data_IF_211043718484
#
_entry.id   IF_211043718484
#
_cell.length_a   1.000
_cell.length_b   1.000
_cell.length_c   1.000
_cell.angle_alpha   90.00
_cell.angle_beta   90.00
_cell.angle_gamma   90.00
#
_symmetry.space_group_name_H-M   'P 1'
#
loop_
_entity.id
_entity.type
_entity.pdbx_description
1 polymer ?
#
# COMPACT_ATOMS: atom_id res chain seq x y z
N UNK A 1 -1.08 -12.65 -20.71
CA UNK A 1 -1.75 -11.61 -19.83
C UNK A 1 -1.84 -11.75 -18.36
N UNK A 2 -2.41 -12.60 -18.07
CA UNK A 2 -2.79 -12.79 -16.97
C UNK A 2 -1.25 -13.19 -16.05
N UNK A 3 -1.07 -13.83 -16.18
CA UNK A 3 0.64 -14.31 -15.78
C UNK A 3 1.64 -12.39 -15.53
N UNK A 4 1.45 -11.87 -16.25
CA UNK A 4 2.31 -10.29 -16.12
C UNK A 4 1.32 -9.72 -15.51
N UNK A 5 -0.34 -10.03 -15.16
CA UNK A 5 -0.40 -8.83 -14.07
C UNK A 5 -0.50 -9.26 -12.64
N UNK A 6 -0.05 -10.85 -12.65
CA UNK A 6 -0.13 -11.46 -11.02
C UNK A 6 1.61 -10.93 -11.17
N UNK A 7 2.65 -10.82 -11.68
CA UNK A 7 3.72 -10.83 -11.69
C UNK A 7 4.27 -9.27 -11.33
N UNK A 8 3.29 -8.34 -12.16
CA UNK A 8 3.48 -7.07 -11.45
C UNK A 8 2.85 -6.60 -9.82
N UNK A 9 1.71 -7.51 -9.82
CA UNK A 9 1.49 -7.19 -8.49
C UNK A 9 2.31 -7.67 -7.26
N UNK A 10 3.08 -8.76 -7.87
CA UNK A 10 4.15 -9.63 -7.06
C UNK A 10 4.97 -8.55 -7.10
N UNK A 11 5.64 -7.95 -7.45
CA UNK A 11 6.68 -7.34 -7.69
C UNK A 11 6.58 -5.82 -6.57
N UNK A 12 4.96 -5.46 -7.35
CA UNK A 12 4.90 -3.98 -6.62
C UNK A 12 4.84 -4.18 -4.86
N UNK A 13 4.15 -5.77 -4.25
CA UNK A 13 4.27 -6.11 -3.02
C UNK A 13 5.16 -5.81 -2.44
N UNK A 14 6.75 -6.77 -3.01
CA UNK A 14 7.69 -6.36 -2.69
C UNK A 14 8.48 -5.00 -2.07
N UNK A 15 8.11 -4.67 -3.35
CA UNK A 15 8.95 -3.01 -3.11
C UNK A 15 8.09 -1.83 -2.13
N UNK A 16 6.80 -2.00 -2.27
CA UNK A 16 5.81 -1.50 -1.26
C UNK A 16 5.94 -2.23 0.06
N UNK A 17 6.29 -3.30 0.78
CA UNK A 17 6.56 -4.28 1.66
C UNK A 17 7.99 -3.36 2.23
N UNK A 18 9.27 -3.43 1.44
CA UNK A 18 10.51 -2.69 1.60
C UNK A 18 10.10 -1.26 1.82
N UNK A 19 9.99 -0.72 1.00
CA UNK A 19 9.48 0.97 1.15
C UNK A 19 8.67 1.45 3.03
N UNK A 20 7.91 0.38 3.15
CA UNK A 20 6.90 0.63 4.46
C UNK A 20 8.35 0.26 5.73
N UNK A 21 9.04 -0.61 5.24
CA UNK A 21 9.88 -1.30 6.32
C UNK A 21 10.90 -0.18 6.92
N UNK A 22 11.30 0.78 5.36
CA UNK A 22 12.21 1.59 5.25
C UNK A 22 11.98 2.58 6.00
N UNK A 23 10.25 3.09 5.90
CA UNK A 23 9.72 4.15 5.95
C UNK A 23 9.69 4.27 7.54
N UNK A 24 9.36 2.84 8.22
CA UNK A 24 8.83 2.42 9.68
C UNK A 24 10.39 2.88 10.86
N UNK A 25 11.20 2.39 10.33
CA UNK A 25 12.42 2.22 10.81
C UNK A 25 13.17 3.86 11.06
N UNK A 26 13.03 4.24 9.82
CA UNK A 26 13.64 5.55 9.91
C UNK A 26 12.68 6.89 10.72
N UNK A 27 11.29 6.48 10.33
CA UNK A 27 10.58 7.38 11.11
C UNK A 27 10.51 6.97 12.83
N UNK A 28 10.69 5.75 13.27
CA UNK A 28 10.61 5.60 14.73
C UNK A 28 11.84 5.73 15.31
N UNK A 29 13.19 5.81 14.60
CA UNK A 29 14.75 6.27 14.91
C UNK A 29 14.36 7.80 15.05
N UNK A 30 14.10 8.30 14.17
CA UNK A 30 13.98 9.80 14.24
C UNK A 30 13.29 10.89 15.03
N UNK A 31 11.87 9.98 15.48
CA UNK A 31 11.22 10.55 16.49
C UNK A 31 10.87 9.70 17.76
N UNK A 32 11.85 8.55 18.08
CA UNK A 32 11.98 8.30 19.23
C UNK A 32 10.56 7.26 19.70
N UNK A 33 10.14 7.03 18.83
CA UNK A 33 8.55 6.63 18.97
C UNK A 33 8.54 4.70 18.77
N UNK A 34 8.11 3.93 19.73
CA UNK A 34 7.37 2.50 18.98
C UNK A 34 6.17 2.13 18.90
N UNK A 35 5.86 2.06 17.88
CA UNK A 35 4.29 1.42 17.12
C UNK A 35 4.29 0.06 16.79
N UNK A 36 5.30 -0.74 17.53
CA UNK A 36 5.46 -2.25 17.21
C UNK A 36 4.24 -2.96 17.71
N UNK A 37 3.70 -2.58 18.83
CA UNK A 37 2.17 -3.84 19.18
C UNK A 37 0.92 -3.38 18.44
N UNK A 38 0.98 -2.44 17.55
CA UNK A 38 0.01 -2.16 16.33
C UNK A 38 0.93 -2.22 15.25
N UNK A 39 1.32 -1.88 14.73
CA UNK A 39 2.12 -1.87 13.48
C UNK A 39 3.36 -2.37 13.46
N UNK A 40 3.68 -3.69 13.39
CA UNK A 40 4.80 -4.58 13.36
C UNK A 40 5.15 -5.44 12.11
N UNK A 41 6.72 -5.89 11.52
CA UNK A 41 6.66 -6.26 10.32
C UNK A 41 5.77 -7.15 9.49
N UNK A 42 5.31 -7.72 10.65
CA UNK A 42 4.47 -8.96 9.40
C UNK A 42 2.95 -8.09 9.39
N UNK A 43 2.65 -7.35 9.73
CA UNK A 43 1.13 -6.56 10.00
C UNK A 43 1.69 -5.96 8.17
N UNK A 44 2.62 -5.47 8.23
CA UNK A 44 3.07 -4.09 7.24
C UNK A 44 3.26 -4.63 6.44
N UNK A 45 4.03 -6.33 5.86
CA UNK A 45 3.89 -6.87 4.70
C UNK A 45 2.87 -7.56 4.11
N UNK A 46 2.05 -7.86 5.04
CA UNK A 46 0.52 -8.54 5.26
C UNK A 46 -0.28 -7.27 4.60
N UNK A 47 -0.64 -6.18 4.66
CA UNK A 47 -1.23 -5.16 4.53
C UNK A 47 -0.49 -4.76 3.06
N UNK A 48 0.43 -4.77 2.90
CA UNK A 48 1.45 -4.40 1.14
C UNK A 48 1.03 -5.47 0.20
N UNK A 49 0.96 -6.74 0.77
CA UNK A 49 0.73 -7.66 0.00
C UNK A 49 -0.68 -7.58 -0.36
N UNK A 50 -1.75 -7.49 0.52
CA UNK A 50 -2.91 -7.48 0.11
C UNK A 50 -3.39 -5.82 -0.48
N UNK A 51 -2.87 -5.21 -0.13
CA UNK A 51 -2.92 -3.87 -1.52
C UNK A 51 -3.00 -4.21 -2.64
N UNK A 52 -1.44 -4.36 -2.92
CA UNK A 52 -1.06 -5.15 -4.15
C UNK A 52 -1.42 -6.09 -5.10
N UNK A 53 -2.03 -6.98 -4.27
CA UNK A 53 -2.85 -8.12 -4.69
C UNK A 53 -4.40 -7.64 -5.50
N UNK A 54 -4.95 -6.78 -4.54
CA UNK A 54 -6.62 -5.83 -4.76
C UNK A 54 -6.44 -5.45 -6.08
N UNK A 55 -5.30 -4.21 -6.23
CA UNK A 55 -4.70 -3.76 -7.44
C UNK A 55 -4.59 -4.99 -8.54
N UNK A 56 -3.93 -5.85 -8.45
CA UNK A 56 -3.57 -6.59 -9.36
C UNK A 56 -5.02 -7.36 -9.92
N UNK A 57 -5.41 -8.15 -8.79
CA UNK A 57 -7.27 -8.30 -9.12
C UNK A 57 -8.06 -7.23 -9.74
N UNK A 58 -8.14 -5.96 -9.14
CA UNK A 58 -8.74 -5.13 -10.32
C UNK A 58 -8.13 -5.20 -11.11
N UNK A 59 -6.99 -4.88 -11.51
CA UNK A 59 -6.81 -4.70 -12.90
C UNK A 59 -7.42 -5.58 -14.01
N UNK A 60 -6.82 -6.96 -13.55
CA UNK A 60 -7.61 -8.35 -14.11
C UNK A 60 -8.98 -8.00 -14.49
N UNK A 61 -9.57 -7.75 -13.67
CA UNK A 61 -11.06 -7.85 -13.76
C UNK A 61 -11.65 -7.24 -14.77
N UNK A 62 -10.80 -5.29 -14.43
CA UNK A 62 -11.30 -4.45 -15.74
C UNK A 62 -10.67 -4.97 -17.22
N UNK A 63 -9.35 -5.20 -17.45
CA UNK A 63 -8.82 -6.02 -18.50
C UNK A 63 -10.01 -6.71 -19.42
N UNK A 64 -10.47 -8.00 -18.62
CA UNK A 64 -11.59 -8.69 -18.90
C UNK A 64 -13.23 -7.84 -19.46
N UNK A 65 -13.15 -6.74 -18.51
CA UNK A 65 -14.13 -6.42 -19.08
C UNK A 65 -14.35 -5.53 -20.26
N UNK A 66 -13.81 -4.44 -20.43
CA UNK A 66 -13.31 -3.54 -21.45
C UNK A 66 -11.39 -2.97 -22.15
N UNK A 67 -11.25 -4.07 -21.84
CA UNK A 67 -9.47 -4.24 -22.45
C UNK A 67 -8.55 -3.22 -21.88
N UNK A 68 -8.38 -2.16 -22.43
CA UNK A 68 -7.10 -1.31 -22.09
C UNK A 68 -7.59 0.41 -21.77
N UNK A 69 -8.58 0.22 -22.88
CA UNK A 69 -9.09 1.69 -23.42
C UNK A 69 -9.09 2.61 -21.45
N UNK A 70 -9.57 1.29 -20.73
CA UNK A 70 -9.83 2.16 -19.38
C UNK A 70 -8.65 2.11 -18.29
N UNK A 71 -7.80 1.77 -18.57
CA UNK A 71 -6.35 1.86 -17.53
C UNK A 71 -5.96 3.02 -16.89
N UNK A 72 -6.51 4.29 -17.84
CA UNK A 72 -6.15 5.41 -17.10
C UNK A 72 -7.04 5.87 -15.83
N UNK A 73 -8.44 5.52 -16.41
CA UNK A 73 -9.51 5.78 -15.43
C UNK A 73 -9.22 4.68 -14.19
N UNK A 74 -8.91 3.34 -14.37
CA UNK A 74 -8.56 2.32 -13.61
C UNK A 74 -7.43 2.75 -12.43
N UNK A 75 -5.80 3.39 -12.60
CA UNK A 75 -5.05 4.48 -11.88
C UNK A 75 -5.81 5.32 -11.13
N UNK A 76 -6.83 6.61 -11.61
CA UNK A 76 -7.30 7.17 -11.10
C UNK A 76 -8.34 6.52 -9.76
N UNK A 77 -9.02 5.70 -10.13
CA UNK A 77 -9.42 4.57 -8.64
C UNK A 77 -8.86 4.14 -7.88
N UNK A 78 -7.38 3.97 -8.06
CA UNK A 78 -6.62 3.05 -7.37
C UNK A 78 -6.09 4.26 -6.75
N UNK A 79 -5.88 5.59 -7.16
CA UNK A 79 -5.45 6.46 -6.42
C UNK A 79 -6.60 7.19 -5.15
N UNK A 80 -7.55 7.03 -5.63
CA UNK A 80 -8.63 7.10 -4.52
C UNK A 80 -8.89 6.06 -3.77
N UNK A 81 -8.30 5.04 -4.14
CA UNK A 81 -9.12 3.80 -3.36
C UNK A 81 -7.71 3.55 -1.93
N UNK A 82 -6.37 4.29 -2.46
CA UNK A 82 -5.40 4.47 -1.57
C UNK A 82 -5.79 5.34 -0.32
N UNK A 83 -6.35 6.65 -1.05
CA UNK A 83 -6.68 7.97 0.13
C UNK A 83 -7.63 7.41 0.90
N UNK A 84 -9.04 6.50 0.24
CA UNK A 84 -10.21 5.98 1.30
C UNK A 84 -9.84 5.04 2.50
N UNK A 85 -8.02 4.48 2.04
CA UNK A 85 -7.56 3.79 3.01
C UNK A 85 -7.06 4.29 4.10
N UNK A 86 -6.78 5.61 4.12
CA UNK A 86 -6.35 6.44 5.28
C UNK A 86 -7.62 6.74 6.46
N UNK A 87 -9.07 6.62 5.56
CA UNK A 87 -9.97 6.35 7.03
C UNK A 87 -10.12 5.48 7.92
N UNK A 88 -9.21 4.60 7.56
CA UNK A 88 -9.14 2.91 8.48
C UNK A 88 -8.30 3.62 9.62
N UNK A 89 -7.14 4.45 8.85
CA UNK A 89 -5.82 4.96 10.27
C UNK A 89 -6.63 5.90 10.64
N UNK A 90 -7.66 6.85 10.34
CA UNK A 90 -7.86 7.59 11.21
C UNK A 90 -8.86 7.55 12.01
N UNK A 91 -10.14 6.25 12.00
CA UNK A 91 -10.49 5.49 13.14
C UNK A 91 -10.01 4.58 14.07
N UNK A 92 -9.20 4.50 13.52
CA UNK A 92 -8.08 3.53 15.02
C UNK A 92 -7.78 3.68 15.71
N UNK A 93 -8.40 2.96 16.62
CA UNK A 93 -8.21 3.17 18.41
C UNK A 93 -7.08 2.45 18.66
N UNK A 94 -6.03 3.53 19.54
CA UNK A 94 -4.38 3.12 19.79
C UNK A 94 -4.76 2.49 21.47
N UNK A 95 -3.61 1.63 21.89
CA UNK A 95 -4.09 1.24 23.06
C UNK A 95 -3.41 2.19 24.08
N UNK A 96 -3.51 2.39 24.90
CA UNK A 96 -3.55 3.44 25.75
C UNK A 96 -2.38 4.02 26.57
N UNK A 97 -1.38 2.55 26.31
CA UNK A 97 0.07 2.79 26.82
C UNK A 97 0.43 2.81 25.61
N UNK A 98 0.38 3.64 24.68
CA UNK A 98 1.21 3.67 23.55
C UNK A 98 1.48 5.46 23.80
N UNK A 99 2.92 6.07 24.13
CA UNK A 99 3.28 7.07 24.06
C UNK A 99 3.43 7.96 22.44
N UNK A 100 2.62 9.47 23.00
CA UNK A 100 2.56 10.09 21.41
C UNK A 100 1.99 9.40 20.31
N UNK A 101 0.41 9.06 21.00
CA UNK A 101 -0.03 8.54 19.85
C UNK A 101 -0.38 9.27 18.55
N UNK A 102 -0.33 10.46 19.12
CA UNK A 102 -0.72 11.41 17.39
C UNK A 102 0.53 11.19 16.41
N UNK A 103 1.63 10.76 16.85
CA UNK A 103 2.78 10.39 15.77
C UNK A 103 2.57 8.89 15.21
N UNK A 104 1.47 8.29 15.26
CA UNK A 104 1.30 7.09 14.51
C UNK A 104 0.18 7.23 13.35
N UNK A 105 -0.34 8.50 12.88
CA UNK A 105 -1.04 8.84 12.36
C UNK A 105 0.06 9.30 10.55
N UNK A 106 1.40 9.85 11.38
CA UNK A 106 2.34 10.17 10.46
C UNK A 106 2.84 8.98 10.16
N UNK A 107 3.20 8.07 10.44
CA UNK A 107 3.65 6.78 10.29
C UNK A 107 3.01 6.24 9.41
N UNK A 108 1.77 5.56 9.86
CA UNK A 108 0.49 4.98 9.12
C UNK A 108 0.33 4.98 7.64
N UNK A 109 -0.24 6.77 7.58
CA UNK A 109 -0.95 7.89 6.43
C UNK A 109 -0.12 7.11 5.35
N UNK A 110 1.52 7.48 4.88
CA UNK A 110 1.75 7.38 3.84
C UNK A 110 2.34 5.38 3.53
N UNK A 111 2.82 4.85 4.36
CA UNK A 111 2.16 3.11 4.50
C UNK A 111 0.57 3.03 3.14
N UNK A 112 0.10 3.58 3.43
CA UNK A 112 -1.35 3.08 2.87
C UNK A 112 -1.21 3.76 1.33
N UNK A 113 0.01 4.83 0.88
CA UNK A 113 0.33 5.13 -0.61
C UNK A 113 1.37 3.98 -1.27
N UNK A 114 2.10 3.05 -0.79
CA UNK A 114 3.23 2.69 -1.31
C UNK A 114 2.93 1.59 -2.05
N UNK A 115 1.39 0.90 -1.84
CA UNK A 115 0.86 -0.01 -2.62
C UNK A 115 0.67 0.44 -3.84
N UNK A 116 0.35 1.12 -4.01
CA UNK A 116 -0.32 2.22 -5.29
C UNK A 116 0.65 2.60 -6.02
N UNK A 117 1.87 3.53 -5.27
CA UNK A 117 2.88 4.06 -5.86
C UNK A 117 3.79 3.33 -6.37
N UNK A 118 4.31 1.82 -5.47
CA UNK A 118 4.65 0.55 -6.50
C UNK A 118 4.21 0.12 -7.85
N UNK A 119 3.25 0.16 -7.35
CA UNK A 119 2.15 -0.14 -8.53
C UNK A 119 2.35 0.78 -9.62
N UNK A 120 2.11 1.90 -9.61
CA UNK A 120 2.41 2.61 -11.12
C UNK A 120 3.75 3.22 -10.96
N UNK A 121 4.45 2.74 -10.36
CA UNK A 121 6.02 2.73 -10.42
C UNK A 121 6.34 1.51 -11.72
N UNK A 122 6.10 0.91 -11.32
CA UNK A 122 5.88 -0.72 -11.81
C UNK A 122 5.72 -0.25 -13.42
N UNK A 123 4.56 -0.27 -13.24
CA UNK A 123 3.56 0.28 -14.45
C UNK A 123 4.04 0.41 -16.29
N UNK A 124 5.21 0.92 -16.50
CA UNK A 124 6.12 1.24 -17.52
C UNK A 124 6.90 0.14 -17.91
N UNK A 125 7.32 -0.85 -17.09
CA UNK A 125 7.98 -2.10 -17.22
C UNK A 125 6.86 -3.33 -17.53
N UNK A 126 6.28 -3.40 -17.61
CA UNK A 126 4.86 -4.27 -17.97
C UNK A 126 4.85 -3.70 -19.52
N UNK A 127 4.68 -4.97 -20.35
CA UNK A 127 4.31 -4.68 -21.77
C UNK A 127 2.97 -5.01 -21.59
N UNK A 128 1.47 -4.21 -21.60
CA UNK A 128 0.34 -4.26 -22.01
C UNK A 128 -0.30 -5.19 -23.16
#
# INVERSE_FOLDING_TARGET
MWKTFLLHGILAAILSSIASIIYGVIYSTALYVDFSKVLNSNSIIGASIFGCILIAIGQLLLFKWKGEKLFGVYNVVVAILSFASVLGVLGFRLPLDIESPELFIGLAIPMHFFPAFAYFTLAPFFKR
#
